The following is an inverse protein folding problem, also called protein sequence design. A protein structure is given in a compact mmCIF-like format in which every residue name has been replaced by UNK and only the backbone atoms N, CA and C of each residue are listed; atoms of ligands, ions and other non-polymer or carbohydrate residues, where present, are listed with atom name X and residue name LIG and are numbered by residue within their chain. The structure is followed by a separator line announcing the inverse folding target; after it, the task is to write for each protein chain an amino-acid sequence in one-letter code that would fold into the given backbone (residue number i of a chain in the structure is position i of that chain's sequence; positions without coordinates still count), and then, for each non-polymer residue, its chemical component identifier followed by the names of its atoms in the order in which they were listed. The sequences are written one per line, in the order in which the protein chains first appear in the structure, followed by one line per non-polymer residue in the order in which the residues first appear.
data_IF_764786120881
#
_entry.id   IF_764786120881
#
_cell.length_a   1.000
_cell.length_b   1.000
_cell.length_c   1.000
_cell.angle_alpha   90.00
_cell.angle_beta   90.00
_cell.angle_gamma   90.00
#
_symmetry.space_group_name_H-M   'P 1'
#
loop_
_entity.id
_entity.type
_entity.pdbx_description
1 polymer ?
#
# COMPACT_ATOMS: atom_id res chain seq x y z
N UNK A 1 23.45 2.62 29.63
CA UNK A 1 22.18 2.45 29.14
C UNK A 1 22.15 1.76 28.40
N UNK A 2 21.59 0.62 27.68
CA UNK A 2 21.72 -0.57 27.00
C UNK A 2 20.10 -0.01 26.02
N UNK A 3 20.22 0.61 25.05
CA UNK A 3 19.31 1.16 23.92
C UNK A 3 18.75 -0.36 23.38
N UNK A 4 18.08 -1.24 24.37
CA UNK A 4 17.20 -2.31 23.67
C UNK A 4 16.05 -1.33 22.68
N UNK A 5 17.06 -1.49 21.26
CA UNK A 5 16.20 -1.17 20.18
C UNK A 5 14.56 -2.09 20.10
N UNK A 6 13.48 -1.63 19.70
CA UNK A 6 11.79 -2.45 20.11
C UNK A 6 12.85 -3.64 18.99
N UNK A 7 12.41 -5.00 19.40
CA UNK A 7 12.19 -6.35 18.49
C UNK A 7 10.94 -5.65 17.44
N UNK A 8 11.40 -6.62 16.31
CA UNK A 8 10.47 -5.94 15.09
C UNK A 8 10.07 -7.15 14.30
N UNK A 9 8.94 -7.37 13.72
CA UNK A 9 8.14 -8.32 12.77
C UNK A 9 8.06 -8.03 11.80
N UNK A 10 8.21 -7.92 10.59
CA UNK A 10 7.66 -8.06 9.24
C UNK A 10 6.64 -8.61 8.68
N UNK A 11 5.33 -8.26 8.21
CA UNK A 11 4.39 -9.04 7.80
C UNK A 11 3.74 -8.66 6.56
N UNK A 12 3.90 -9.61 5.37
CA UNK A 12 3.17 -9.48 4.24
C UNK A 12 1.96 -8.84 4.48
N UNK A 13 1.44 -8.54 3.20
CA UNK A 13 -0.10 -8.60 3.17
C UNK A 13 -0.37 -9.69 2.87
N UNK A 14 -1.75 -10.02 3.89
CA UNK A 14 -1.85 -11.43 3.67
C UNK A 14 -3.37 -11.81 2.87
N UNK A 15 -3.78 -12.89 2.55
CA UNK A 15 -4.93 -12.83 1.38
C UNK A 15 -6.16 -12.93 2.26
N UNK A 16 -7.24 -11.92 1.83
CA UNK A 16 -8.04 -11.41 2.65
C UNK A 16 -9.07 -11.42 1.55
N UNK A 17 -10.42 -12.62 1.49
CA UNK A 17 -11.49 -12.58 0.33
C UNK A 17 -12.06 -11.54 -0.02
N UNK A 18 -12.36 -11.12 -1.03
CA UNK A 18 -13.01 -9.51 -1.50
C UNK A 18 -12.17 -8.50 -1.64
N UNK A 19 -11.34 -8.64 -0.70
CA UNK A 19 -10.37 -7.39 -0.08
C UNK A 19 -8.70 -7.56 -0.30
N UNK A 20 -8.15 -8.41 -0.81
CA UNK A 20 -6.81 -8.41 -1.63
C UNK A 20 -6.99 -9.30 -3.14
N UNK A 21 -6.14 -8.63 -3.96
CA UNK A 21 -5.74 -9.50 -5.28
C UNK A 21 -4.52 -10.40 -5.32
N UNK A 22 -4.64 -11.74 -5.31
CA UNK A 22 -3.25 -12.06 -5.70
C UNK A 22 -2.43 -12.09 -7.25
N UNK A 23 -1.51 -11.89 -6.91
CA UNK A 23 -0.64 -11.89 -8.35
C UNK A 23 0.70 -11.90 -8.19
N UNK A 24 1.72 -12.77 -9.02
CA UNK A 24 3.43 -13.10 -8.98
C UNK A 24 3.74 -13.51 -7.37
N UNK A 25 2.92 -13.97 -6.34
CA UNK A 25 3.25 -14.10 -5.54
C UNK A 25 3.08 -13.36 -4.26
N UNK A 26 2.41 -11.90 -4.28
CA UNK A 26 2.22 -10.57 -3.83
C UNK A 26 0.72 -10.58 -3.34
N UNK A 27 -0.06 -10.50 -2.91
CA UNK A 27 -1.22 -10.00 -2.20
C UNK A 27 -1.32 -8.50 -1.92
N UNK A 28 -2.51 -8.03 -3.12
CA UNK A 28 -2.11 -6.31 -3.12
C UNK A 28 -3.72 -5.98 -2.52
N UNK A 29 -3.86 -4.62 -2.12
CA UNK A 29 -5.29 -3.93 -1.31
C UNK A 29 -5.57 -3.40 -2.68
N UNK A 30 -7.11 -4.05 -2.87
CA UNK A 30 -7.97 -3.38 -3.92
C UNK A 30 -8.12 -1.75 -3.39
N UNK A 31 -7.96 -0.61 -4.81
CA UNK A 31 -8.92 0.57 -4.30
C UNK A 31 -9.94 1.02 -3.82
N UNK A 32 -10.00 1.93 -3.37
CA UNK A 32 -11.36 2.04 -1.95
C UNK A 32 -11.60 1.49 -1.24
N UNK A 33 -11.10 0.23 -0.96
CA UNK A 33 -11.29 -0.71 0.43
C UNK A 33 -10.42 -0.02 1.19
N UNK A 34 -11.11 -0.18 2.70
CA UNK A 34 -10.82 0.15 3.93
C UNK A 34 -10.08 -1.48 4.42
N UNK A 35 -8.89 -0.96 5.41
CA UNK A 35 -8.15 -2.55 5.92
C UNK A 35 -8.12 -2.23 7.36
N UNK A 36 -7.91 -2.76 8.36
CA UNK A 36 -8.60 -2.56 9.75
C UNK A 36 -6.97 -3.59 10.18
N UNK A 37 -5.68 -2.65 11.06
CA UNK A 37 -4.48 -3.80 11.21
C UNK A 37 -4.61 -4.79 11.93
N UNK A 38 -6.23 -4.42 12.66
CA UNK A 38 -6.44 -6.17 13.41
C UNK A 38 -6.69 -7.39 13.00
N UNK A 39 -6.78 -7.04 11.34
CA UNK A 39 -6.80 -7.78 9.83
C UNK A 39 -5.94 -8.45 9.58
N UNK A 40 -4.30 -7.54 10.12
CA UNK A 40 -3.01 -7.86 10.20
C UNK A 40 -2.79 -8.56 11.37
N UNK A 41 -2.65 -8.07 12.20
CA UNK A 41 -2.19 -8.53 13.65
C UNK A 41 -2.85 -7.51 14.70
N UNK A 42 -2.93 -8.46 15.84
CA UNK A 42 -3.32 -7.37 16.87
C UNK A 42 -2.35 -6.91 17.72
N UNK A 43 -1.04 -7.11 16.98
CA UNK A 43 0.25 -5.95 17.74
C UNK A 43 0.39 -4.48 17.37
N UNK A 44 0.90 -3.76 17.74
CA UNK A 44 1.23 -2.22 17.79
C UNK A 44 1.73 -2.21 16.58
N UNK A 45 1.38 -1.81 15.23
CA UNK A 45 1.81 -1.55 13.95
C UNK A 45 2.47 -0.35 14.23
N UNK A 46 3.58 -0.64 13.39
CA UNK A 46 5.15 0.78 13.77
C UNK A 46 4.80 0.90 12.40
N UNK A 47 4.85 0.16 11.08
CA UNK A 47 5.44 1.05 9.57
C UNK A 47 4.14 0.01 9.07
N UNK A 48 4.06 0.78 7.96
CA UNK A 48 3.29 0.56 6.28
C UNK A 48 4.04 0.96 5.75
N UNK A 49 4.96 -0.30 4.99
CA UNK A 49 5.88 -0.02 3.32
C UNK A 49 4.71 -0.37 2.28
N UNK A 50 4.73 0.66 1.65
CA UNK A 50 4.35 0.44 0.02
C UNK A 50 5.57 -0.16 -0.76
N UNK A 51 4.95 -1.66 -1.52
CA UNK A 51 5.96 -2.46 -2.23
C UNK A 51 5.98 -2.35 -3.75
N UNK A 52 4.73 -2.43 -4.04
CA UNK A 52 4.48 -2.54 -6.00
C UNK A 52 3.39 -2.15 -6.01
N UNK A 53 3.16 -1.76 -6.82
CA UNK A 53 1.45 -1.16 -7.68
C UNK A 53 1.25 -2.48 -8.56
N UNK A 54 -0.24 -3.52 -8.70
CA UNK A 54 -0.44 -3.53 -9.67
C UNK A 54 -1.02 -2.47 -10.54
N UNK A 55 -1.15 -2.87 -12.00
CA UNK A 55 -1.85 -1.77 -13.05
C UNK A 55 -2.09 -3.02 -13.94
N UNK A 56 -3.06 -2.11 -14.59
CA UNK A 56 -3.09 -2.74 -16.28
C UNK A 56 -2.98 -1.89 -17.25
N UNK A 57 -3.05 -2.36 -18.36
CA UNK A 57 -2.04 -1.28 -19.49
C UNK A 57 -3.30 -1.86 -20.72
N UNK A 58 -4.51 -1.07 -21.31
CA UNK A 58 -5.17 -2.06 -22.58
C UNK A 58 -5.54 -3.67 -21.84
N UNK A 59 -6.13 -4.02 -20.56
CA UNK A 59 -6.49 -5.35 -19.84
C UNK A 59 -5.34 -5.98 -19.87
N UNK A 60 -3.99 -6.05 -20.10
CA UNK A 60 -2.44 -6.66 -19.42
C UNK A 60 -2.38 -6.02 -17.88
N UNK A 61 -2.49 -7.09 -17.07
CA UNK A 61 -2.44 -6.89 -15.86
C UNK A 61 -0.76 -6.78 -15.31
N UNK A 62 0.11 -6.20 -15.24
CA UNK A 62 1.22 -5.88 -14.13
C UNK A 62 1.54 -5.78 -13.36
N UNK A 63 3.03 -5.43 -12.69
CA UNK A 63 3.38 -4.74 -11.50
C UNK A 63 4.64 -3.71 -11.49
N UNK A 64 4.46 -2.92 -10.74
CA UNK A 64 5.80 -2.54 -10.72
C UNK A 64 6.48 -2.13 -9.15
N UNK A 65 7.20 -2.34 -9.19
CA UNK A 65 7.78 -2.14 -7.50
C UNK A 65 8.30 -0.67 -7.34
N UNK A 66 8.02 -0.38 -5.80
CA UNK A 66 7.96 0.84 -5.50
C UNK A 66 9.32 1.00 -4.62
N UNK A 67 9.89 2.15 -4.26
CA UNK A 67 11.06 2.30 -3.18
C UNK A 67 11.10 1.65 -1.78
N UNK A 68 9.85 0.95 -1.57
CA UNK A 68 9.83 0.35 -0.04
C UNK A 68 10.46 1.54 0.98
N UNK A 69 9.90 2.83 1.14
CA UNK A 69 10.09 3.45 2.08
C UNK A 69 8.83 3.43 2.64
N UNK A 70 9.33 3.10 4.14
CA UNK A 70 8.31 2.89 5.40
C UNK A 70 7.99 3.85 5.71
N UNK A 71 6.46 3.66 6.15
CA UNK A 71 5.97 5.08 6.60
C UNK A 71 5.33 4.51 8.00
N UNK A 72 5.94 5.61 8.55
CA UNK A 72 5.64 5.88 10.34
C UNK A 72 4.19 5.77 10.53
N UNK A 73 3.28 4.57 11.20
CA UNK A 73 1.98 4.89 11.56
C UNK A 73 2.05 5.78 13.36
N UNK A 74 1.94 6.82 12.67
CA UNK A 74 1.35 8.09 13.51
C UNK A 74 0.90 9.25 12.93
N UNK A 75 -0.45 9.36 13.88
CA UNK A 75 -1.41 10.35 13.71
C UNK A 75 -2.44 9.66 11.90
N UNK A 76 -2.72 10.64 11.28
CA UNK A 76 -3.21 10.47 10.15
C UNK A 76 -2.00 11.04 8.72
N UNK A 77 -1.60 9.82 8.37
CA UNK A 77 -0.71 9.85 7.18
C UNK A 77 -1.23 9.92 5.61
N UNK A 78 -0.93 10.72 4.38
CA UNK A 78 -1.58 10.81 3.76
C UNK A 78 -0.06 10.65 2.56
N UNK A 79 0.43 9.44 1.99
CA UNK A 79 1.30 8.67 2.07
C UNK A 79 1.08 9.22 0.44
N UNK A 80 1.46 10.14 -1.04
CA UNK A 80 1.68 9.91 -2.65
C UNK A 80 2.53 8.31 -2.54
N UNK A 81 1.36 7.53 -3.74
CA UNK A 81 1.84 6.58 -4.70
C UNK A 81 2.44 6.95 -5.76
N UNK A 82 3.59 6.96 -6.29
CA UNK A 82 4.12 7.57 -7.47
C UNK A 82 4.93 6.08 -7.87
N UNK A 83 5.31 6.12 -9.37
CA UNK A 83 5.87 5.11 -10.03
C UNK A 83 7.04 6.12 -10.96
N UNK A 84 8.03 6.55 -10.61
CA UNK A 84 9.11 7.01 -11.87
C UNK A 84 9.32 6.19 -13.14
N UNK A 85 8.68 4.74 -13.13
CA UNK A 85 8.70 4.09 -14.67
C UNK A 85 7.34 4.84 -15.23
N UNK A 86 6.24 4.60 -14.00
CA UNK A 86 5.20 5.07 -14.84
C UNK A 86 4.63 6.41 -13.99
N UNK A 87 4.92 7.32 -14.84
CA UNK A 87 4.32 8.71 -13.97
C UNK A 87 3.10 9.37 -14.14
N UNK A 88 1.92 8.35 -14.82
CA UNK A 88 0.13 8.44 -15.20
C UNK A 88 -0.01 7.83 -13.69
N UNK A 89 0.67 6.48 -13.20
CA UNK A 89 0.25 5.92 -12.39
C UNK A 89 0.73 6.80 -10.50
N UNK A 90 -1.05 7.25 -10.10
CA UNK A 90 -0.67 7.59 -9.24
C UNK A 90 -1.96 7.56 -8.38
N UNK A 91 -1.59 7.10 -6.87
CA UNK A 91 -2.73 6.89 -5.93
C UNK A 91 -2.20 7.33 -4.84
N UNK A 92 -2.60 7.28 -3.57
CA UNK A 92 -2.27 7.62 -2.10
C UNK A 92 -3.05 6.09 -1.48
N UNK A 93 -2.33 6.63 -0.50
CA UNK A 93 -2.30 5.26 0.88
C UNK A 93 -2.27 6.61 1.67
N UNK A 94 -4.02 6.41 2.41
CA UNK A 94 -4.17 7.34 3.99
C UNK A 94 -3.93 6.13 5.14
N UNK A 95 -3.36 6.36 5.95
CA UNK A 95 -3.26 5.63 7.25
C UNK A 95 -3.50 6.69 8.07
N UNK A 96 -4.84 6.09 9.20
CA UNK A 96 -5.00 6.51 10.66
C UNK A 96 -5.03 5.79 11.67
N UNK A 97 -4.13 6.42 12.12
CA UNK A 97 -3.72 5.43 13.43
C UNK A 97 -4.63 5.29 14.67
N UNK A 98 -5.69 6.13 14.67
CA UNK A 98 -6.68 6.86 15.66
C UNK A 98 -7.75 5.31 15.63
N UNK A 99 -8.03 5.28 14.13
CA UNK A 99 -9.16 4.18 14.07
C UNK A 99 -8.50 3.18 13.65
N UNK A 100 -6.95 3.13 13.88
CA UNK A 100 -6.20 1.42 13.27
C UNK A 100 -6.78 1.09 12.03
N UNK A 101 -6.51 2.18 10.74
CA UNK A 101 -7.03 1.74 9.37
C UNK A 101 -5.83 2.54 8.27
N UNK A 102 -6.43 1.83 7.28
CA UNK A 102 -5.50 2.15 6.19
C UNK A 102 -6.59 2.19 4.94
N UNK A 103 -6.14 2.72 3.80
CA UNK A 103 -7.00 3.03 2.94
C UNK A 103 -6.57 3.22 1.57
N UNK A 104 -6.77 2.83 0.37
CA UNK A 104 -5.62 2.90 -0.79
C UNK A 104 -6.92 3.56 -1.87
N UNK A 105 -6.23 4.59 -2.30
CA UNK A 105 -7.09 5.31 -3.83
C UNK A 105 -6.49 5.81 -4.17
N UNK A 106 -7.11 5.18 -5.76
CA UNK A 106 -6.42 5.43 -7.00
C UNK A 106 -6.81 7.32 -7.20
N UNK A 107 -5.79 7.91 -8.03
CA UNK A 107 -5.98 9.30 -8.05
C UNK A 107 -6.39 9.17 -9.85
N UNK A 108 -7.53 9.53 -9.69
CA UNK A 108 -7.62 10.64 -11.22
C UNK A 108 -7.11 11.43 -11.03
N UNK A 109 -5.88 11.77 -11.34
CA UNK A 109 -5.73 13.03 -12.19
C UNK A 109 -5.39 13.33 -13.76
N UNK A 110 -6.45 14.00 -14.04
CA UNK A 110 -6.38 14.17 -15.50
C UNK A 110 -5.48 15.08 -16.10
N UNK A 111 -4.28 14.49 -16.84
CA UNK A 111 -3.53 15.60 -17.48
C UNK A 111 -4.24 16.43 -18.33
N UNK A 112 -4.24 17.60 -18.26
CA UNK A 112 -5.13 18.78 -18.97
C UNK A 112 -5.00 18.38 -20.87
N UNK A 113 -3.38 17.87 -21.28
CA UNK A 113 -2.56 17.83 -22.33
C UNK A 113 -2.17 17.13 -22.79
N UNK A 114 -2.74 15.45 -22.31
CA UNK A 114 -2.39 14.27 -23.08
C UNK A 114 -3.41 13.80 -24.18
N UNK A 115 -3.74 13.23 -25.12
CA UNK A 115 -4.62 12.79 -25.81
C UNK A 115 -5.20 11.16 -25.48
N UNK A 116 -6.00 11.16 -25.32
CA UNK A 116 -6.79 10.26 -24.67
C UNK A 116 -6.57 9.59 -23.12
N UNK A 117 -7.56 9.15 -22.56
CA UNK A 117 -7.46 8.93 -21.08
C UNK A 117 -5.82 7.60 -21.24
N UNK A 118 -4.84 7.76 -20.14
CA UNK A 118 -4.20 6.57 -19.74
C UNK A 118 -4.81 5.29 -19.54
N UNK A 119 -5.03 4.91 -20.69
CA UNK A 119 -5.47 3.21 -20.74
C UNK A 119 -4.63 2.34 -19.21
N UNK A 120 -3.77 2.71 -18.47
CA UNK A 120 -3.37 2.36 -17.71
C UNK A 120 -3.41 3.11 -16.67
N UNK A 121 -5.04 1.45 -15.71
CA UNK A 121 -5.52 1.60 -14.44
C UNK A 121 -4.98 0.92 -13.36
N UNK A 122 -5.04 1.93 -12.28
CA UNK A 122 -4.32 0.92 -10.79
C UNK A 122 -5.40 -0.06 -10.59
N UNK A 123 -5.16 -1.67 -9.88
CA UNK A 123 -5.69 -2.14 -9.45
C UNK A 123 -5.78 -2.78 -8.33
N UNK A 124 -4.31 -2.18 -7.49
CA UNK A 124 -4.18 -2.57 -6.42
C UNK A 124 -2.77 -2.12 -5.86
N UNK A 125 -2.61 -2.14 -4.45
CA UNK A 125 -1.11 -2.17 -3.56
C UNK A 125 -0.92 -3.18 -3.15
N UNK A 126 0.69 -3.55 -3.24
CA UNK A 126 1.06 -4.49 -2.29
C UNK A 126 1.98 -3.59 -1.16
N UNK A 127 1.95 -4.09 0.42
CA UNK A 127 1.87 -3.59 1.21
C UNK A 127 2.94 -4.86 2.37
N UNK A 128 3.81 -4.08 3.02
CA UNK A 128 4.34 -4.93 4.38
C UNK A 128 3.59 -4.26 5.64
N UNK A 129 4.22 -5.07 6.36
CA UNK A 129 3.28 -4.16 7.71
C UNK A 129 4.65 -4.65 9.07
N UNK A 130 5.37 -3.49 9.33
CA UNK A 130 6.14 -3.75 10.78
C UNK A 130 5.28 -3.12 11.73
N UNK A 131 5.32 -4.79 13.04
CA UNK A 131 4.93 -4.80 13.98
C UNK A 131 5.72 -4.75 15.27
N UNK A 132 5.69 -4.48 16.61
CA UNK A 132 6.13 -4.72 17.19
C UNK A 132 5.98 -6.39 17.67
N UNK A 133 7.23 -7.30 18.37
CA UNK A 133 7.78 -8.13 18.58
C UNK A 133 7.00 -8.52 19.98
N UNK A 134 6.59 -9.99 20.78
CA UNK A 134 6.23 -9.99 21.50
C UNK A 134 7.93 -10.02 22.53
N UNK A 135 7.66 -9.58 23.64
CA UNK A 135 8.65 -9.85 24.55
C UNK A 135 8.63 -11.12 25.42
#
# INVERSE_FOLDING_TARGET
MINTLPQTLTLAMPAIDGVTIHHEGLNYLRPELLLDFVSISERSMLFVTPIAVLYSTVGVVRHVNLRRIPVAVSGRVIYPICSQALPDLRAKLIINTQARKLKFLESLVAMRDQPAASSTKVIGLALEFTVQQPV
#
